data_IF_967329589052
#
_entry.id   IF_967329589052
#
_cell.length_a   1.000
_cell.length_b   1.000
_cell.length_c   1.000
_cell.angle_alpha   90.00
_cell.angle_beta   90.00
_cell.angle_gamma   90.00
#
_symmetry.space_group_name_H-M   'P 1'
#
loop_
_entity.id
_entity.type
_entity.pdbx_description
1 polymer ?
#
# COMPACT_ATOMS: atom_id res chain seq x y z
N UNK A 1 3.62 -21.30 -18.82
CA UNK A 1 4.02 -20.47 -18.61
C UNK A 1 3.17 -18.99 -18.05
N UNK A 2 3.00 -18.43 -17.03
CA UNK A 2 2.46 -16.97 -16.73
C UNK A 2 2.84 -15.93 -17.16
N UNK A 3 2.68 -15.17 -17.79
CA UNK A 3 2.72 -13.69 -17.96
C UNK A 3 2.65 -12.91 -16.39
N UNK A 4 3.80 -12.55 -16.52
CA UNK A 4 3.95 -11.02 -15.19
C UNK A 4 3.90 -9.67 -15.48
N UNK A 5 2.74 -9.08 -14.84
CA UNK A 5 2.45 -7.67 -15.51
C UNK A 5 2.24 -6.89 -14.54
N UNK A 6 3.04 -5.84 -14.82
CA UNK A 6 3.22 -4.58 -13.38
C UNK A 6 1.80 -4.02 -13.89
N UNK A 7 1.43 -3.47 -12.36
CA UNK A 7 0.11 -2.58 -11.61
C UNK A 7 0.76 -1.41 -11.66
N UNK A 8 -0.55 -0.74 -12.47
CA UNK A 8 -0.01 0.87 -12.12
C UNK A 8 -1.09 1.00 -11.26
N UNK A 9 -1.42 2.48 -10.64
CA UNK A 9 -1.82 2.85 -9.44
C UNK A 9 -3.30 3.35 -10.40
N UNK A 10 -3.28 3.32 -11.61
CA UNK A 10 -5.24 3.97 -11.95
C UNK A 10 -5.72 2.33 -11.74
N UNK A 11 -4.91 1.49 -12.21
CA UNK A 11 -5.45 0.16 -12.42
C UNK A 11 -6.09 -0.65 -11.16
N UNK A 12 -5.62 0.33 -9.60
CA UNK A 12 -6.61 -0.09 -8.38
C UNK A 12 -7.55 0.94 -8.37
N UNK A 13 -7.16 2.21 -8.58
CA UNK A 13 -8.08 3.48 -8.62
C UNK A 13 -9.48 2.95 -8.94
N UNK A 14 -8.98 2.16 -10.41
CA UNK A 14 -10.84 1.67 -11.34
C UNK A 14 -11.60 0.90 -10.81
N UNK A 15 -10.35 0.24 -10.49
CA UNK A 15 -11.13 -1.17 -9.64
C UNK A 15 -11.71 -0.62 -8.23
N UNK A 16 -11.30 -0.40 -7.46
CA UNK A 16 -11.83 0.41 -5.80
C UNK A 16 -13.10 1.29 -6.21
N UNK A 17 -13.16 1.73 -7.15
CA UNK A 17 -13.78 3.43 -7.15
C UNK A 17 -15.01 2.93 -8.22
N UNK A 18 -14.66 2.10 -8.78
CA UNK A 18 -16.13 1.64 -9.98
C UNK A 18 -16.26 2.95 -11.08
N UNK A 19 -15.11 3.68 -11.50
CA UNK A 19 -15.16 4.91 -12.03
C UNK A 19 -13.66 5.10 -13.04
N UNK A 20 -13.97 5.28 -14.14
CA UNK A 20 -14.92 5.30 -15.62
C UNK A 20 -15.20 3.77 -15.13
N UNK A 21 -16.43 3.72 -15.90
CA UNK A 21 -17.41 2.72 -15.20
C UNK A 21 -16.56 1.54 -16.87
N UNK A 22 -16.11 1.68 -17.74
CA UNK A 22 -15.53 0.92 -18.82
C UNK A 22 -13.84 0.43 -18.46
N UNK A 23 -13.30 1.44 -17.80
CA UNK A 23 -11.95 0.95 -17.41
C UNK A 23 -11.87 0.47 -15.81
N UNK A 24 -12.81 0.55 -14.79
CA UNK A 24 -12.97 -0.07 -13.89
C UNK A 24 -13.63 -1.58 -14.03
N UNK A 25 -14.57 -1.86 -15.36
CA UNK A 25 -14.95 -3.23 -15.91
C UNK A 25 -13.40 -4.18 -16.28
N UNK A 26 -12.85 -3.18 -17.02
CA UNK A 26 -10.97 -3.83 -17.89
C UNK A 26 -10.29 -4.32 -16.56
N UNK A 27 -10.29 -3.24 -14.99
CA UNK A 27 -9.59 -3.68 -14.28
C UNK A 27 -10.35 -5.16 -13.46
N UNK A 28 -11.58 -4.89 -13.46
CA UNK A 28 -12.36 -6.36 -13.03
C UNK A 28 -12.09 -7.49 -13.92
N UNK A 29 -11.76 -7.79 -15.06
CA UNK A 29 -11.50 -8.47 -15.60
C UNK A 29 -9.78 -8.84 -15.52
N UNK A 30 -9.31 -8.18 -15.48
CA UNK A 30 -8.03 -8.92 -15.25
C UNK A 30 -7.53 -9.17 -13.79
N UNK A 31 -8.06 -9.01 -13.04
CA UNK A 31 -8.26 -9.20 -11.91
C UNK A 31 -8.92 -10.65 -11.62
N UNK A 32 -9.68 -11.11 -12.32
CA UNK A 32 -10.80 -12.40 -12.54
C UNK A 32 -9.26 -13.24 -13.04
N UNK A 33 -8.82 -12.85 -14.35
CA UNK A 33 -7.78 -13.61 -14.73
C UNK A 33 -6.61 -13.90 -13.42
N UNK A 34 -5.87 -13.04 -13.17
CA UNK A 34 -5.09 -12.72 -12.35
C UNK A 34 -5.70 -14.21 -10.58
N UNK A 35 -6.78 -13.98 -11.02
CA UNK A 35 -7.44 -15.08 -9.36
C UNK A 35 -7.57 -16.70 -10.12
N UNK A 36 -7.63 -16.68 -11.72
CA UNK A 36 -7.60 -18.13 -12.13
C UNK A 36 -6.16 -18.47 -12.43
N UNK A 37 -5.43 -17.84 -12.39
CA UNK A 37 -4.07 -17.94 -12.30
C UNK A 37 -3.60 -17.82 -13.53
N UNK A 38 -4.18 -17.30 -14.41
CA UNK A 38 -3.98 -17.21 -16.01
C UNK A 38 -2.90 -15.70 -16.37
N UNK A 39 -2.91 -15.44 -15.40
CA UNK A 39 -1.39 -13.51 -15.09
C UNK A 39 -0.97 -13.67 -13.91
N UNK A 40 -0.31 -13.48 -13.44
CA UNK A 40 0.68 -12.57 -12.24
C UNK A 40 0.25 -11.14 -12.51
N UNK A 41 0.25 -10.53 -11.00
CA UNK A 41 0.60 -9.03 -11.22
C UNK A 41 1.53 -9.09 -10.25
N UNK A 42 2.29 -7.77 -10.76
CA UNK A 42 3.49 -7.07 -9.79
C UNK A 42 2.97 -5.88 -9.39
N UNK A 43 3.20 -5.70 -7.82
CA UNK A 43 3.06 -4.63 -7.45
C UNK A 43 4.32 -3.86 -6.83
N UNK A 44 4.66 -2.39 -6.89
CA UNK A 44 5.86 -2.02 -6.92
C UNK A 44 5.37 -1.19 -5.52
N UNK A 45 6.08 -1.12 -4.12
CA UNK A 45 6.08 -0.59 -2.84
C UNK A 45 4.85 0.95 -3.36
N UNK A 46 5.63 1.94 -4.71
CA UNK A 46 5.14 3.21 -4.84
C UNK A 46 3.65 3.37 -4.89
N UNK A 47 3.33 1.82 -6.11
CA UNK A 47 2.30 1.89 -6.33
C UNK A 47 1.27 1.91 -5.30
N UNK A 48 1.17 0.86 -4.39
CA UNK A 48 0.59 1.08 -2.81
C UNK A 48 0.49 2.68 -1.98
N UNK A 49 1.66 2.91 -2.12
CA UNK A 49 1.67 4.25 -1.59
C UNK A 49 0.89 5.72 -1.88
N UNK A 50 1.00 5.67 -3.76
CA UNK A 50 -0.26 6.21 -4.49
C UNK A 50 -1.66 5.93 -4.43
N UNK A 51 -1.77 4.74 -4.19
CA UNK A 51 -3.39 3.91 -4.19
C UNK A 51 -3.72 4.89 -2.58
N UNK A 52 -3.24 4.37 -1.82
CA UNK A 52 -3.18 5.16 -0.44
C UNK A 52 -3.74 6.91 -0.58
N UNK A 53 -2.60 7.48 -1.15
CA UNK A 53 -3.20 8.70 -0.97
C UNK A 53 -4.10 9.32 -1.94
N UNK A 54 -4.69 8.71 -3.19
CA UNK A 54 -5.45 9.00 -4.07
C UNK A 54 -6.83 8.83 -3.45
N UNK A 55 -6.71 7.72 -3.19
CA UNK A 55 -8.32 6.80 -2.53
C UNK A 55 -8.38 7.90 -1.03
N UNK A 56 -7.68 8.82 -0.17
CA UNK A 56 -8.03 9.76 1.08
C UNK A 56 -8.01 10.59 0.79
N UNK A 57 -7.19 11.22 -0.18
CA UNK A 57 -7.20 12.71 -1.02
C UNK A 57 -8.21 13.16 -1.97
N UNK A 58 -8.03 12.18 -2.53
CA UNK A 58 -9.22 12.87 -4.07
C UNK A 58 -10.13 11.89 -3.73
N UNK A 59 -10.98 10.93 -3.39
CA UNK A 59 -11.68 10.20 -3.24
C UNK A 59 -12.81 10.25 -1.56
N UNK A 60 -11.97 10.88 -0.62
CA UNK A 60 -12.12 11.21 0.80
C UNK A 60 -12.80 9.72 1.31
N UNK A 61 -12.17 8.62 0.76
CA UNK A 61 -12.07 7.38 1.62
C UNK A 61 -11.57 7.16 2.98
N UNK A 62 -12.43 6.60 4.06
CA UNK A 62 -11.93 6.82 5.27
C UNK A 62 -10.76 5.93 5.68
N UNK A 63 -10.11 5.87 6.83
CA UNK A 63 -8.66 4.88 6.76
C UNK A 63 -8.80 3.45 6.93
N UNK A 64 -9.86 3.57 7.60
CA UNK A 64 -10.55 1.52 8.17
C UNK A 64 -10.48 1.32 6.36
N UNK A 65 -11.37 1.58 5.71
CA UNK A 65 -11.90 1.36 4.38
C UNK A 65 -11.01 0.86 3.52
N UNK A 66 -9.75 1.85 3.28
CA UNK A 66 -8.36 1.84 2.57
C UNK A 66 -7.64 0.72 3.56
N UNK A 67 -7.71 0.34 4.45
CA UNK A 67 -7.20 -0.63 5.13
C UNK A 67 -7.75 -1.95 4.87
N UNK A 68 -8.77 -2.34 4.84
CA UNK A 68 -9.74 -3.09 3.72
C UNK A 68 -9.36 -3.39 2.27
N UNK A 69 -9.31 -2.41 1.59
CA UNK A 69 -9.13 -2.42 0.39
C UNK A 69 -7.47 -3.07 -0.08
N UNK A 70 -6.80 -2.37 0.73
CA UNK A 70 -5.13 -2.95 0.14
C UNK A 70 -5.19 -4.18 1.20
N UNK A 71 -5.72 -4.43 2.19
CA UNK A 71 -5.09 -5.72 2.25
C UNK A 71 -5.66 -6.87 1.87
N UNK A 72 -7.00 -6.63 1.14
CA UNK A 72 -7.55 -7.43 0.46
C UNK A 72 -6.45 -7.51 -0.90
N UNK A 73 -5.72 -6.84 -1.54
CA UNK A 73 -4.86 -7.04 -2.49
C UNK A 73 -3.95 -7.48 -1.84
N UNK A 74 -3.24 -7.61 -0.93
CA UNK A 74 -2.24 -8.32 0.06
C UNK A 74 -2.60 -9.85 0.35
N UNK A 75 -3.84 -10.49 -0.02
CA UNK A 75 -4.30 -11.53 0.39
C UNK A 75 -4.59 -12.49 -1.08
N UNK A 76 -4.26 -11.69 -1.92
CA UNK A 76 -4.93 -12.12 -3.30
C UNK A 76 -3.63 -13.06 -3.78
N UNK A 77 -4.09 -14.42 -4.01
CA UNK A 77 -3.09 -15.23 -4.87
C UNK A 77 -2.60 -14.53 -6.14
N UNK A 78 -1.39 -14.75 -6.54
CA UNK A 78 -0.84 -14.52 -8.19
C UNK A 78 -0.82 -13.29 -8.18
N UNK A 79 -0.33 -11.99 -6.82
CA UNK A 79 -0.37 -10.99 -6.25
C UNK A 79 1.20 -11.09 -6.08
N UNK A 80 2.21 -10.37 -6.54
CA UNK A 80 3.66 -10.81 -5.96
C UNK A 80 3.64 -8.77 -5.70
N UNK A 81 3.67 -8.28 -4.20
CA UNK A 81 4.07 -7.30 -3.87
C UNK A 81 5.62 -7.27 -3.02
N UNK A 82 6.08 -6.28 -4.09
CA UNK A 82 7.60 -6.04 -3.87
C UNK A 82 8.51 -6.25 -2.71
N UNK A 83 7.67 -5.75 -1.51
CA UNK A 83 8.31 -5.98 -0.30
C UNK A 83 7.08 -6.27 0.54
N UNK A 84 6.90 -7.37 0.78
CA UNK A 84 5.41 -7.68 1.25
C UNK A 84 5.80 -7.31 3.08
N UNK A 85 6.36 -8.26 3.50
CA UNK A 85 6.64 -7.08 4.84
C UNK A 85 6.59 -6.03 5.18
N UNK A 86 7.14 -5.04 4.80
CA UNK A 86 7.01 -3.76 4.74
C UNK A 86 6.00 -3.45 4.80
N UNK A 87 5.39 -3.71 3.91
CA UNK A 87 3.62 -3.09 3.32
C UNK A 87 2.64 -3.20 4.43
N UNK A 88 2.83 -4.69 4.57
CA UNK A 88 1.97 -5.69 5.71
C UNK A 88 2.50 -4.13 6.75
N UNK A 89 3.25 -4.46 7.68
CA UNK A 89 3.41 -3.64 8.78
C UNK A 89 3.28 -1.99 8.63
N UNK A 90 3.61 -1.71 7.06
CA UNK A 90 3.00 -0.01 7.30
C UNK A 90 1.82 0.07 7.63
N UNK A 91 0.50 -0.91 6.58
CA UNK A 91 -0.28 -1.10 6.86
C UNK A 91 -0.68 -1.28 8.49
N UNK A 92 -0.64 -1.54 8.77
CA UNK A 92 -0.91 -2.07 10.20
C UNK A 92 -0.65 -0.78 11.05
N UNK A 93 0.09 -0.34 10.47
CA UNK A 93 0.79 1.26 12.10
C UNK A 93 -0.14 2.02 10.94
N UNK A 94 -0.16 2.56 9.68
CA UNK A 94 -1.32 3.28 9.28
C UNK A 94 -2.62 3.18 10.05
N UNK A 95 -3.38 2.12 10.03
CA UNK A 95 -4.76 1.86 10.91
C UNK A 95 -4.21 1.89 11.81
N UNK A 96 -3.36 1.14 13.15
CA UNK A 96 -3.12 1.44 14.64
C UNK A 96 -2.64 2.31 14.93
N UNK A 97 -1.99 3.16 14.31
CA UNK A 97 -1.29 4.23 15.19
C UNK A 97 -1.28 5.35 14.74
N UNK A 98 -2.37 5.45 13.80
CA UNK A 98 -3.04 6.76 13.25
C UNK A 98 -2.25 7.89 12.61
N UNK A 99 -1.26 7.46 11.86
CA UNK A 99 -0.32 8.08 11.03
C UNK A 99 0.06 7.75 9.58
N UNK A 100 0.25 9.11 8.85
CA UNK A 100 0.54 8.70 7.65
C UNK A 100 1.46 7.70 7.12
N UNK A 101 0.63 6.73 5.46
CA UNK A 101 1.01 5.44 5.08
C UNK A 101 2.38 6.50 4.72
N UNK A 102 2.61 6.97 4.45
CA UNK A 102 4.37 7.47 3.93
C UNK A 102 5.18 7.44 5.31
N UNK A 103 4.95 7.85 5.92
CA UNK A 103 5.79 7.84 7.50
C UNK A 103 6.11 6.38 7.82
N UNK A 104 4.10 5.44 8.17
CA UNK A 104 4.22 4.51 8.09
C UNK A 104 5.38 3.72 7.41
N UNK A 105 5.45 3.77 6.10
CA UNK A 105 6.09 2.89 5.45
C UNK A 105 7.84 2.95 5.81
N UNK A 106 8.19 4.56 5.70
CA UNK A 106 9.45 4.46 6.07
C UNK A 106 9.87 4.26 7.14
N UNK A 107 9.23 4.27 8.37
CA UNK A 107 9.42 3.95 9.98
C UNK A 107 9.73 1.90 9.42
N UNK A 108 8.36 1.32 9.06
CA UNK A 108 8.41 -0.13 8.26
C UNK A 108 10.04 -0.72 8.36
N UNK A 109 10.03 0.47 6.57
CA UNK A 109 11.50 0.07 6.65
C UNK A 109 12.63 0.49 6.76
N UNK A 110 12.95 1.06 7.51
CA UNK A 110 13.95 1.09 8.43
C UNK A 110 13.77 0.10 9.22
N UNK A 111 13.00 -0.25 10.13
CA UNK A 111 12.98 -1.38 10.95
C UNK A 111 13.62 -2.19 10.38
N UNK A 112 12.87 -2.61 9.03
CA UNK A 112 13.27 -3.93 8.74
C UNK A 112 14.50 -4.10 8.09
N UNK A 113 15.35 -3.06 7.99
CA UNK A 113 16.70 -2.49 7.91
C UNK A 113 17.71 -2.47 9.65
N UNK A 114 16.99 -3.16 10.45
CA UNK A 114 17.59 -3.01 11.38
C UNK A 114 18.31 -1.83 11.62
N UNK A 115 17.94 -0.03 10.83
CA UNK A 115 17.92 0.76 11.96
C UNK A 115 16.54 1.13 11.98
N UNK A 116 16.97 1.71 13.57
CA UNK A 116 15.66 2.42 14.27
C UNK A 116 15.74 4.05 14.67
N UNK A 117 16.49 4.82 13.71
CA UNK A 117 16.97 6.26 14.24
C UNK A 117 16.18 6.85 12.80
N UNK A 118 15.17 7.82 12.71
CA UNK A 118 14.69 8.64 12.22
C UNK A 118 14.77 9.85 11.44
N UNK A 119 15.31 10.50 10.84
CA UNK A 119 16.08 12.16 11.43
C UNK A 119 14.69 12.97 10.62
N UNK A 120 13.86 13.15 11.61
CA UNK A 120 12.63 14.18 11.15
C UNK A 120 12.08 14.88 12.38
N UNK A 121 11.66 16.17 11.78
CA UNK A 121 10.54 17.16 12.57
C UNK A 121 9.12 16.81 13.00
N UNK A 122 8.73 15.60 12.31
CA UNK A 122 7.19 15.04 12.55
C UNK A 122 7.40 14.07 13.60
N UNK A 123 6.73 14.47 14.72
CA UNK A 123 6.32 13.88 15.96
C UNK A 123 5.35 12.55 16.33
N UNK A 124 4.35 12.17 14.72
CA UNK A 124 3.90 11.23 14.53
C UNK A 124 5.05 9.58 14.92
N UNK A 125 6.23 10.05 14.33
CA UNK A 125 6.97 8.92 14.50
C UNK A 125 7.03 8.48 16.05
N UNK A 126 7.15 9.40 17.34
CA UNK A 126 6.88 8.83 18.82
C UNK A 126 5.57 7.75 18.82
N UNK A 127 4.51 7.67 17.77
CA UNK A 127 3.89 6.52 18.26
C UNK A 127 4.21 5.06 17.32
N UNK A 128 5.26 5.26 17.37
CA UNK A 128 6.07 3.94 16.95
C UNK A 128 7.18 3.29 17.76
N UNK A 129 6.84 2.83 19.13
CA UNK A 129 7.84 2.62 19.81
C UNK A 129 9.37 1.92 19.40
N UNK A 130 9.58 1.51 18.61
CA UNK A 130 10.88 1.41 17.76
C UNK A 130 11.50 2.17 17.49
N UNK A 131 11.22 3.01 16.79
CA UNK A 131 11.70 4.48 16.44
C UNK A 131 12.29 5.25 17.43
N UNK A 132 13.24 5.82 17.24
CA UNK A 132 13.68 7.40 18.09
C UNK A 132 13.90 8.16 17.01
N UNK A 133 13.24 8.97 17.25
CA UNK A 133 13.34 10.65 16.37
C UNK A 133 14.86 11.45 16.80
N UNK A 134 15.79 11.40 15.40
CA UNK A 134 16.76 12.57 15.46
C UNK A 134 16.84 13.71 14.76
N UNK A 135 16.18 14.53 15.35
CA UNK A 135 16.60 16.16 15.06
C UNK A 135 17.05 17.12 15.42
N UNK A 136 18.12 16.61 15.94
CA UNK A 136 19.70 17.85 16.09
C UNK A 136 20.88 17.00 15.90
N UNK A 137 21.83 17.54 15.83
CA UNK A 137 23.32 16.92 14.95
C UNK A 137 24.00 17.75 16.24
#
# INVERSE_FOLDING_TARGET
MVETIYADTNMFIRFFTSHPEDQSEKANRFFIKVSLKEAQLFVCDIVISETVYVLEKVYKVNRNEIYEKIHSILNMENIIIENRSIIVNALNYYKDKNINFNDAYLASHAIKNNINKVFTFDNDFKKIEEIKIVNEV
#
